data_IF_451642481071
#
_entry.id   IF_451642481071
#
_cell.length_a   1.000
_cell.length_b   1.000
_cell.length_c   1.000
_cell.angle_alpha   90.00
_cell.angle_beta   90.00
_cell.angle_gamma   90.00
#
_symmetry.space_group_name_H-M   'P 1'
#
loop_
_entity.id
_entity.type
_entity.pdbx_description
1 polymer ?
#
# COMPACT_ATOMS: atom_id res chain seq x y z
N UNK A 1 59.08 -68.79 23.30
CA UNK A 1 58.75 -67.24 22.85
C UNK A 1 57.08 -67.40 21.89
N UNK A 2 56.73 -68.21 21.78
CA UNK A 2 55.27 -68.25 21.12
C UNK A 2 54.20 -67.79 21.54
N UNK A 3 54.38 -68.18 23.36
CA UNK A 3 53.18 -68.38 24.16
C UNK A 3 52.85 -67.05 25.09
N UNK A 4 53.99 -66.12 24.53
CA UNK A 4 53.71 -64.86 25.45
C UNK A 4 53.36 -63.70 24.58
N UNK A 5 53.69 -63.87 23.53
CA UNK A 5 52.77 -63.08 22.37
C UNK A 5 51.21 -63.23 22.23
N UNK A 6 50.63 -64.19 22.16
CA UNK A 6 49.59 -64.40 22.42
C UNK A 6 48.85 -63.77 23.39
N UNK A 7 49.28 -64.10 24.69
CA UNK A 7 48.58 -63.22 26.01
C UNK A 7 48.46 -62.36 25.64
N UNK A 8 49.30 -61.16 25.38
CA UNK A 8 49.52 -59.76 25.24
C UNK A 8 48.81 -59.21 24.38
N UNK A 9 48.12 -60.25 23.22
CA UNK A 9 46.74 -59.84 22.42
C UNK A 9 45.73 -60.21 22.88
N UNK A 10 45.70 -60.99 23.87
CA UNK A 10 44.36 -61.11 24.41
C UNK A 10 43.78 -60.05 25.50
N UNK A 11 44.97 -59.44 25.78
CA UNK A 11 44.78 -58.38 27.09
C UNK A 11 44.67 -56.99 26.46
N UNK A 12 45.32 -56.96 25.08
CA UNK A 12 44.65 -55.40 24.16
C UNK A 12 43.41 -55.95 23.56
N UNK A 13 42.73 -56.59 23.60
CA UNK A 13 41.29 -57.01 22.64
C UNK A 13 40.62 -56.62 23.99
N UNK A 14 40.90 -57.20 25.02
CA UNK A 14 40.04 -56.55 26.20
C UNK A 14 39.83 -55.45 27.11
N UNK A 15 41.05 -54.68 26.60
CA UNK A 15 40.79 -53.13 27.57
C UNK A 15 40.23 -52.35 26.17
N UNK A 16 39.88 -52.94 24.75
CA UNK A 16 39.43 -52.20 23.71
C UNK A 16 38.31 -52.01 24.08
N UNK A 17 37.78 -53.44 24.34
CA UNK A 17 36.03 -53.15 24.33
C UNK A 17 35.37 -53.36 25.59
N UNK A 18 36.26 -52.50 26.52
CA UNK A 18 35.37 -52.17 27.81
C UNK A 18 35.42 -50.19 27.57
N UNK A 19 36.27 -49.81 27.05
CA UNK A 19 36.19 -48.60 26.43
C UNK A 19 34.87 -47.96 25.76
N UNK A 20 34.68 -48.81 24.94
CA UNK A 20 33.38 -48.82 23.80
C UNK A 20 31.93 -48.43 24.26
N UNK A 21 32.05 -48.28 25.88
CA UNK A 21 30.87 -48.97 26.18
C UNK A 21 30.12 -47.52 27.41
N UNK A 22 31.06 -46.30 27.40
CA UNK A 22 30.48 -45.11 27.94
C UNK A 22 30.47 -44.43 26.59
N UNK A 23 29.32 -43.86 26.78
CA UNK A 23 29.01 -42.43 25.75
C UNK A 23 28.10 -42.97 24.70
N UNK A 24 27.03 -43.92 24.66
CA UNK A 24 25.72 -43.15 23.71
C UNK A 24 24.78 -42.92 24.98
N UNK A 25 24.72 -41.56 25.51
CA UNK A 25 23.45 -41.62 26.04
C UNK A 25 22.42 -41.52 25.01
N UNK A 26 21.64 -42.74 24.88
CA UNK A 26 20.50 -42.80 24.37
C UNK A 26 19.42 -42.16 24.87
N UNK A 27 19.35 -41.40 24.70
CA UNK A 27 18.14 -40.26 24.82
C UNK A 27 16.99 -41.31 24.94
N UNK A 28 16.41 -42.47 25.90
CA UNK A 28 15.27 -43.14 26.03
C UNK A 28 14.80 -42.29 26.04
N UNK A 29 12.90 -42.19 25.24
CA UNK A 29 11.97 -41.85 25.43
C UNK A 29 11.42 -42.51 26.25
N UNK A 30 11.17 -41.56 27.44
CA UNK A 30 10.91 -41.86 29.31
C UNK A 30 9.39 -41.46 29.04
N UNK A 31 8.58 -42.77 28.78
CA UNK A 31 7.25 -42.84 28.21
C UNK A 31 6.28 -42.49 30.13
N UNK A 32 6.34 -41.49 29.90
CA UNK A 32 5.70 -40.83 31.06
C UNK A 32 4.66 -41.56 31.81
N UNK A 33 4.47 -42.48 32.27
CA UNK A 33 3.53 -43.30 33.27
C UNK A 33 2.22 -42.62 33.75
N UNK A 34 1.96 -40.82 33.70
CA UNK A 34 0.69 -40.36 34.43
C UNK A 34 0.93 -39.18 33.00
N UNK A 35 -0.45 -39.20 32.24
CA UNK A 35 -0.92 -38.42 31.96
C UNK A 35 -0.67 -36.81 32.37
N UNK A 36 0.16 -36.15 31.19
CA UNK A 36 0.34 -34.72 31.60
C UNK A 36 0.00 -33.66 31.03
N UNK A 37 -1.09 -34.10 30.00
CA UNK A 37 -1.91 -33.47 29.58
C UNK A 37 -1.09 -32.79 28.20
N UNK A 38 -0.08 -33.13 27.66
CA UNK A 38 0.39 -31.84 26.38
C UNK A 38 -0.11 -32.62 25.85
N UNK A 39 -0.68 -33.95 25.44
CA UNK A 39 -1.47 -34.77 24.30
C UNK A 39 -2.45 -34.01 23.97
N UNK A 40 -3.04 -32.87 24.79
CA UNK A 40 -4.18 -32.17 24.42
C UNK A 40 -3.45 -30.46 24.40
N UNK A 41 -1.97 -30.69 23.85
CA UNK A 41 -1.82 -29.27 23.50
C UNK A 41 -1.99 -29.33 21.64
N UNK A 42 -2.51 -30.28 20.97
CA UNK A 42 -2.86 -30.11 19.51
C UNK A 42 -4.12 -29.87 19.25
N UNK A 43 -4.96 -30.34 20.18
CA UNK A 43 -6.50 -29.76 20.56
C UNK A 43 -6.88 -28.47 20.83
N UNK A 44 -5.77 -27.78 21.38
CA UNK A 44 -5.93 -26.43 21.99
C UNK A 44 -5.27 -25.49 20.87
N UNK A 45 -4.42 -26.48 19.90
CA UNK A 45 -3.92 -25.45 19.35
C UNK A 45 -5.10 -25.35 17.97
N UNK A 46 -5.27 -26.53 17.67
CA UNK A 46 -7.05 -26.47 17.10
C UNK A 46 -7.62 -25.75 17.29
N UNK A 47 -8.38 -25.69 18.35
CA UNK A 47 -9.81 -24.76 18.88
C UNK A 47 -9.19 -22.88 18.98
N UNK A 48 -7.85 -23.11 19.15
CA UNK A 48 -7.34 -21.81 19.25
C UNK A 48 -7.86 -21.24 17.58
N UNK A 49 -6.58 -22.35 16.56
CA UNK A 49 -6.71 -21.91 15.14
C UNK A 49 -8.45 -21.65 14.71
N UNK A 50 -9.12 -22.32 15.11
CA UNK A 50 -11.00 -22.01 14.17
C UNK A 50 -11.17 -21.35 15.20
N UNK A 51 -11.26 -21.07 16.35
CA UNK A 51 -11.51 -19.35 16.67
C UNK A 51 -11.28 -18.45 16.16
N UNK A 52 -9.81 -18.20 16.15
CA UNK A 52 -8.85 -17.07 15.27
C UNK A 52 -9.63 -16.85 13.67
N UNK A 53 -9.85 -18.51 13.11
CA UNK A 53 -10.08 -18.50 11.90
C UNK A 53 -8.77 -18.31 11.07
N UNK A 54 -8.99 -18.71 9.57
CA UNK A 54 -7.70 -18.60 8.70
C UNK A 54 -7.84 -17.00 7.75
N UNK A 55 -6.66 -16.29 7.34
CA UNK A 55 -6.15 -15.00 6.61
C UNK A 55 -5.54 -15.26 5.12
N UNK A 56 -5.79 -15.38 3.96
CA UNK A 56 -5.49 -15.60 2.63
C UNK A 56 -5.67 -14.83 2.04
N UNK A 57 -4.90 -14.15 1.14
CA UNK A 57 -4.48 -13.08 0.33
C UNK A 57 -4.14 -13.81 -0.30
N UNK A 58 -4.61 -13.89 -2.07
CA UNK A 58 -4.91 -13.78 -3.14
C UNK A 58 -4.54 -12.69 -4.39
N UNK A 59 -3.81 -12.93 -5.16
CA UNK A 59 -3.61 -11.28 -5.77
C UNK A 59 -3.71 -12.19 -7.53
N UNK A 60 -4.34 -11.94 -8.56
CA UNK A 60 -4.47 -12.15 -9.41
C UNK A 60 -4.27 -11.05 -10.58
N UNK A 61 -3.28 -11.35 -11.67
CA UNK A 61 -2.27 -10.39 -12.48
C UNK A 61 -2.41 -11.65 -13.92
N UNK A 62 -2.40 -10.51 -14.76
CA UNK A 62 -2.48 -11.39 -16.04
C UNK A 62 -3.18 -10.08 -17.05
N UNK A 63 -3.19 -10.58 -18.75
CA UNK A 63 -3.44 -9.28 -19.51
C UNK A 63 -5.19 -9.15 -19.64
N UNK A 64 -5.72 -8.16 -20.04
CA UNK A 64 -6.83 -8.10 -20.03
C UNK A 64 -7.38 -8.87 -20.62
N UNK A 65 -9.07 -9.44 -20.17
CA UNK A 65 -9.82 -9.77 -21.35
C UNK A 65 -9.40 -11.10 -21.07
N UNK A 66 -8.75 -11.74 -20.26
CA UNK A 66 -8.19 -13.26 -20.13
C UNK A 66 -9.23 -13.87 -18.95
N UNK A 67 -10.22 -13.21 -18.47
CA UNK A 67 -10.89 -13.78 -17.58
C UNK A 67 -11.10 -13.90 -15.85
N UNK A 68 -10.09 -12.86 -15.59
CA UNK A 68 -9.68 -12.71 -13.94
C UNK A 68 -10.55 -12.84 -13.31
N UNK A 69 -11.36 -11.55 -13.20
CA UNK A 69 -13.21 -11.64 -12.26
C UNK A 69 -13.69 -12.48 -12.69
N UNK A 70 -13.73 -13.24 -13.78
CA UNK A 70 -14.92 -14.34 -13.63
C UNK A 70 -14.08 -15.66 -12.75
N UNK A 71 -13.01 -15.86 -13.01
CA UNK A 71 -12.01 -16.79 -12.61
C UNK A 71 -12.43 -17.08 -10.85
N UNK A 72 -12.15 -15.28 -10.31
CA UNK A 72 -12.26 -15.06 -9.09
C UNK A 72 -13.82 -15.75 -8.45
N UNK A 73 -14.70 -15.34 -9.39
CA UNK A 73 -16.22 -15.92 -8.92
C UNK A 73 -16.74 -16.99 -9.22
N UNK A 74 -16.00 -17.68 -9.82
CA UNK A 74 -16.14 -18.60 -10.10
C UNK A 74 -15.23 -19.78 -8.71
N UNK A 75 -14.13 -19.66 -8.54
CA UNK A 75 -12.99 -19.86 -7.57
C UNK A 75 -13.88 -20.31 -5.82
N UNK A 76 -14.91 -19.06 -5.71
CA UNK A 76 -15.07 -18.62 -4.32
C UNK A 76 -16.62 -18.95 -4.25
N UNK A 77 -17.28 -19.45 -5.30
CA UNK A 77 -18.46 -20.19 -5.60
C UNK A 77 -19.77 -18.96 -5.22
N UNK A 78 -19.00 -17.72 -4.67
CA UNK A 78 -20.04 -16.38 -4.46
C UNK A 78 -19.47 -15.01 -5.36
N UNK A 79 -21.08 -14.89 -5.72
CA UNK A 79 -21.26 -13.74 -6.85
C UNK A 79 -20.35 -12.20 -5.95
N UNK A 80 -19.06 -12.23 -5.93
CA UNK A 80 -18.40 -11.05 -4.98
C UNK A 80 -18.77 -9.41 -5.95
N UNK A 81 -19.50 -9.51 -7.08
CA UNK A 81 -19.79 -8.54 -7.74
C UNK A 81 -21.44 -8.66 -7.77
N UNK A 82 -21.79 -9.15 -7.18
CA UNK A 82 -23.17 -9.08 -6.77
C UNK A 82 -24.03 -7.94 -6.58
N UNK A 83 -24.65 -6.68 -7.10
CA UNK A 83 -25.41 -5.38 -6.69
C UNK A 83 -26.18 -6.07 -8.12
N UNK A 84 -27.33 -6.65 -8.18
CA UNK A 84 -28.28 -6.88 -8.74
C UNK A 84 -27.92 -6.97 -10.58
N UNK A 85 -28.24 -8.42 -10.78
CA UNK A 85 -27.65 -8.60 -12.52
C UNK A 85 -27.64 -7.88 -13.59
N UNK A 86 -26.86 -7.71 -14.31
CA UNK A 86 -27.09 -7.24 -15.54
C UNK A 86 -25.82 -8.43 -16.20
N UNK A 87 -26.58 -9.13 -17.35
CA UNK A 87 -26.23 -9.65 -18.20
C UNK A 87 -24.77 -10.10 -18.74
N UNK A 88 -24.50 -10.44 -19.98
CA UNK A 88 -22.97 -10.67 -20.04
C UNK A 88 -22.38 -9.56 -20.68
N UNK A 89 -23.70 -8.25 -20.87
CA UNK A 89 -23.56 -7.13 -21.79
C UNK A 89 -22.87 -6.24 -20.72
N UNK A 90 -23.13 -6.33 -19.06
CA UNK A 90 -22.41 -4.96 -18.41
C UNK A 90 -21.06 -5.43 -18.51
N UNK A 91 -20.20 -4.82 -19.31
CA UNK A 91 -18.96 -4.92 -19.18
C UNK A 91 -18.46 -4.72 -17.93
N UNK A 92 -17.48 -5.71 -17.07
CA UNK A 92 -17.01 -5.66 -16.20
C UNK A 92 -16.25 -4.30 -16.15
N UNK A 93 -16.34 -3.48 -15.89
CA UNK A 93 -15.35 -1.81 -15.96
C UNK A 93 -14.08 -2.47 -15.86
N UNK A 94 -13.32 -2.07 -16.87
CA UNK A 94 -11.47 -2.46 -16.91
C UNK A 94 -10.93 -1.85 -16.02
N UNK A 95 -10.71 -3.04 -14.94
CA UNK A 95 -10.10 -2.39 -13.76
C UNK A 95 -9.29 -1.66 -13.91
N UNK A 96 -9.05 -0.28 -13.36
CA UNK A 96 -8.09 0.90 -14.07
C UNK A 96 -7.04 0.93 -12.80
N UNK A 97 -7.35 0.33 -11.29
CA UNK A 97 -6.46 0.70 -10.28
C UNK A 97 -6.39 -0.66 -9.56
N UNK A 98 -5.65 -1.12 -8.77
CA UNK A 98 -5.57 -2.37 -7.93
C UNK A 98 -6.50 -2.39 -6.78
N UNK A 99 -7.56 -3.18 -7.07
CA UNK A 99 -8.80 -3.30 -6.09
C UNK A 99 -8.54 -4.60 -4.82
N UNK A 100 -9.47 -4.27 -3.94
CA UNK A 100 -8.94 -5.40 -2.95
C UNK A 100 -10.30 -5.83 -2.82
N UNK A 101 -10.40 -7.16 -2.58
CA UNK A 101 -12.03 -7.13 -1.98
C UNK A 101 -11.81 -8.67 -0.84
N UNK A 102 -12.73 -8.31 0.20
CA UNK A 102 -12.73 -9.20 0.90
C UNK A 102 -13.87 -10.01 1.59
N UNK A 103 -13.84 -10.86 1.82
CA UNK A 103 -14.42 -12.36 1.76
C UNK A 103 -14.45 -13.39 2.87
N UNK A 104 -15.23 -13.53 3.79
CA UNK A 104 -15.30 -14.10 5.21
C UNK A 104 -16.55 -15.37 4.82
N UNK A 105 -15.12 -16.45 3.73
CA UNK A 105 -15.91 -17.51 3.89
C UNK A 105 -16.06 -18.58 5.30
N UNK A 106 -17.28 -18.71 5.25
CA UNK A 106 -17.27 -20.22 6.67
C UNK A 106 -17.76 -21.26 6.17
N UNK A 107 -17.05 -22.58 6.55
CA UNK A 107 -17.33 -23.74 6.28
C UNK A 107 -17.00 -24.91 7.79
N UNK A 108 -17.72 -25.39 8.11
CA UNK A 108 -17.70 -26.76 8.73
C UNK A 108 -17.54 -25.81 10.43
N UNK A 109 -17.31 -24.71 10.53
CA UNK A 109 -17.06 -23.86 11.92
C UNK A 109 -15.69 -23.24 12.12
N UNK A 110 -15.48 -23.20 10.62
CA UNK A 110 -14.18 -22.43 10.50
C UNK A 110 -14.50 -21.33 9.50
N UNK A 111 -13.56 -20.05 9.89
CA UNK A 111 -14.14 -18.83 9.08
C UNK A 111 -12.42 -18.32 8.66
N UNK A 112 -13.04 -18.26 7.02
CA UNK A 112 -11.58 -18.29 6.07
C UNK A 112 -11.99 -16.30 5.80
N UNK A 113 -11.12 -15.63 6.25
CA UNK A 113 -10.69 -14.47 5.59
C UNK A 113 -10.03 -14.34 4.29
N UNK A 114 -10.73 -14.27 3.28
CA UNK A 114 -10.07 -14.36 1.81
C UNK A 114 -9.72 -12.92 1.32
N UNK A 115 -8.95 -12.29 1.31
CA UNK A 115 -8.75 -11.30 0.30
C UNK A 115 -8.36 -11.09 -0.85
N UNK A 116 -8.72 -11.06 -1.61
CA UNK A 116 -8.63 -11.16 -3.27
C UNK A 116 -7.97 -9.46 -3.99
N UNK A 117 -7.03 -9.37 -4.28
CA UNK A 117 -6.24 -8.38 -5.22
C UNK A 117 -6.68 -8.46 -6.58
N UNK A 118 -7.44 -7.78 -6.88
CA UNK A 118 -7.80 -7.68 -8.78
C UNK A 118 -6.80 -6.48 -9.15
N UNK A 119 -5.38 -6.83 -10.34
CA UNK A 119 -4.80 -5.85 -10.54
C UNK A 119 -5.26 -5.48 -12.10
N UNK A 120 -5.09 -4.47 -12.16
CA UNK A 120 -5.33 -3.81 -13.75
C UNK A 120 -4.75 -4.93 -14.58
N UNK A 121 -5.67 -5.10 -15.59
CA UNK A 121 -5.03 -5.55 -16.98
C UNK A 121 -4.01 -4.80 -17.90
N UNK A 122 -2.80 -6.05 -17.53
CA UNK A 122 -1.54 -5.02 -18.52
C UNK A 122 -1.74 -4.97 -19.82
N UNK A 123 -1.01 -4.67 -20.34
CA UNK A 123 -0.96 -5.29 -22.40
C UNK A 123 -2.29 -4.49 -23.39
N UNK A 124 -2.65 -3.52 -22.93
CA UNK A 124 -4.01 -2.86 -23.37
C UNK A 124 -3.36 -1.62 -23.69
N UNK A 125 -1.90 -1.06 -23.12
CA UNK A 125 -1.61 0.26 -23.86
C UNK A 125 -0.39 -0.13 -24.70
N UNK A 126 -0.34 1.06 -25.44
CA UNK A 126 0.43 1.16 -27.06
C UNK A 126 2.40 1.27 -26.13
N UNK A 127 2.70 1.72 -24.82
CA UNK A 127 3.70 1.75 -24.31
C UNK A 127 3.38 0.61 -22.76
N UNK A 128 3.69 -0.41 -22.21
CA UNK A 128 3.75 -1.36 -21.81
C UNK A 128 5.11 -1.03 -20.95
N UNK A 129 5.90 -0.70 -20.73
CA UNK A 129 7.23 -0.76 -20.59
C UNK A 129 7.34 -0.62 -18.88
N UNK A 130 6.30 -0.20 -18.20
CA UNK A 130 6.43 -0.16 -16.92
C UNK A 130 4.93 -0.69 -16.09
N UNK A 131 4.32 -1.73 -16.45
CA UNK A 131 3.20 -2.19 -16.62
C UNK A 131 2.96 -3.23 -15.07
N UNK A 132 4.03 -3.52 -14.92
CA UNK A 132 4.76 -4.05 -13.60
C UNK A 132 4.45 -3.33 -12.25
N UNK A 133 5.21 -2.21 -12.59
CA UNK A 133 5.12 -1.07 -10.77
C UNK A 133 4.37 -1.14 -10.24
N UNK A 134 2.83 -0.91 -10.69
CA UNK A 134 1.87 -0.75 -9.85
C UNK A 134 1.76 -2.33 -8.65
N UNK A 135 1.51 -3.12 -9.48
CA UNK A 135 1.77 -4.40 -8.68
C UNK A 135 2.89 -4.46 -7.62
N UNK A 136 3.90 -4.14 -8.18
CA UNK A 136 5.08 -4.81 -7.41
C UNK A 136 5.34 -3.29 -6.10
N UNK A 137 4.69 -2.34 -6.56
CA UNK A 137 4.50 -1.14 -4.89
C UNK A 137 3.43 -1.54 -3.75
N UNK A 138 2.33 -2.39 -4.69
CA UNK A 138 1.36 -2.71 -4.23
C UNK A 138 2.20 -3.95 -2.83
N UNK A 139 2.34 -4.95 -3.59
CA UNK A 139 3.29 -5.86 -2.56
C UNK A 139 4.23 -5.62 -1.58
N UNK A 140 5.25 -4.36 -1.85
CA UNK A 140 6.21 -3.77 -1.05
C UNK A 140 5.47 -2.81 -0.15
N UNK A 141 4.33 -2.13 -0.51
CA UNK A 141 3.58 -1.40 0.46
C UNK A 141 2.90 -2.33 1.40
N UNK A 142 2.37 -3.25 0.80
CA UNK A 142 1.82 -4.80 1.84
C UNK A 142 3.11 -4.74 2.60
N UNK A 143 4.26 -5.43 2.55
CA UNK A 143 5.35 -5.66 2.90
C UNK A 143 5.96 -5.01 4.16
N UNK A 144 5.74 -3.68 3.67
CA UNK A 144 6.28 -2.63 4.58
C UNK A 144 5.15 -2.10 5.65
N UNK A 145 4.12 -2.14 5.40
CA UNK A 145 2.89 -2.14 6.23
C UNK A 145 3.20 -3.14 7.32
N UNK A 146 3.30 -4.42 7.19
CA UNK A 146 3.80 -5.65 7.87
C UNK A 146 4.82 -5.39 8.59
N UNK A 147 5.74 -5.18 8.31
CA UNK A 147 7.10 -4.89 8.81
C UNK A 147 7.19 -3.41 9.90
N UNK A 148 6.45 -2.90 9.68
CA UNK A 148 6.11 -1.44 10.54
C UNK A 148 5.19 -1.87 11.55
N UNK A 149 4.09 -2.86 11.60
CA UNK A 149 3.95 -3.49 12.29
C UNK A 149 4.55 -4.56 13.22
N UNK A 150 5.31 -5.04 12.85
CA UNK A 150 6.42 -6.00 13.49
C UNK A 150 7.42 -4.99 14.71
N UNK A 151 7.61 -3.99 13.93
CA UNK A 151 8.55 -2.82 14.69
C UNK A 151 8.24 -2.19 15.89
N UNK A 152 6.59 -2.32 15.81
CA UNK A 152 5.76 -1.55 16.88
C UNK A 152 6.40 -2.43 18.30
N UNK A 153 6.34 -1.63 19.29
CA UNK A 153 7.05 -1.78 20.71
C UNK A 153 5.62 -2.49 21.51
N UNK A 154 4.50 -2.24 21.11
CA UNK A 154 3.01 -3.12 21.45
C UNK A 154 2.79 -3.98 20.31
N UNK A 155 3.40 -5.16 20.46
CA UNK A 155 2.62 -6.03 19.32
C UNK A 155 1.83 -6.49 19.60
N UNK A 156 0.13 -6.09 18.95
CA UNK A 156 -0.88 -6.87 18.82
C UNK A 156 -1.09 -7.58 18.00
N UNK A 157 -2.23 -8.40 17.81
CA UNK A 157 -1.50 -9.89 16.95
C UNK A 157 -3.00 -9.20 15.69
N UNK A 158 -2.26 -8.52 14.29
CA UNK A 158 -2.59 -8.14 14.00
C UNK A 158 -3.09 -8.94 11.87
N UNK A 159 -4.50 -8.51 11.70
CA UNK A 159 -4.24 -8.94 10.24
C UNK A 159 -3.18 -9.40 9.36
N UNK A 160 -2.75 -10.24 8.58
CA UNK A 160 -2.46 -10.71 7.59
C UNK A 160 -2.48 -10.02 6.84
N UNK A 161 -1.98 -8.80 5.71
CA UNK A 161 -2.50 -8.32 4.60
C UNK A 161 -1.26 -8.56 3.38
N UNK A 162 -0.19 -9.57 3.57
CA UNK A 162 0.52 -9.40 2.76
C UNK A 162 -0.09 -10.42 1.16
N UNK A 163 0.41 -10.61 0.49
CA UNK A 163 -0.18 -11.52 -1.04
C UNK A 163 0.71 -12.57 -0.52
N UNK A 164 0.30 -13.75 -0.28
CA UNK A 164 0.68 -15.41 -0.26
C UNK A 164 0.49 -15.86 -1.64
N UNK A 165 -0.63 -15.22 -2.49
CA UNK A 165 0.22 -16.28 -4.15
C UNK A 165 -0.24 -14.96 -5.05
N UNK A 166 0.27 -15.28 -5.82
CA UNK A 166 -0.03 -14.95 -7.43
C UNK A 166 -0.60 -15.47 -8.48
N UNK A 167 -1.59 -15.64 -8.98
CA UNK A 167 -2.24 -15.82 -9.68
C UNK A 167 -2.00 -15.30 -10.79
N UNK A 168 -1.26 -15.91 -11.84
CA UNK A 168 -0.25 -15.21 -13.17
C UNK A 168 -1.09 -16.41 -14.84
N UNK A 169 -2.35 -14.95 -14.90
CA UNK A 169 -2.93 -15.88 -15.90
C UNK A 169 -2.30 -15.23 -17.61
N UNK A 170 -1.63 -16.19 -18.35
CA UNK A 170 -0.93 -16.62 -19.71
C UNK A 170 -2.39 -16.61 -20.55
N UNK A 171 -2.01 -15.50 -21.80
CA UNK A 171 -2.70 -15.94 -22.75
C UNK A 171 -2.69 -17.05 -23.64
N UNK A 172 -3.62 -17.73 -23.99
CA UNK A 172 -3.95 -19.09 -25.09
C UNK A 172 -3.10 -19.04 -26.03
N UNK A 173 -2.43 -18.49 -26.52
CA UNK A 173 -1.10 -17.90 -28.09
C UNK A 173 -1.00 -19.30 -28.85
N UNK A 174 -1.13 -20.71 -28.22
CA UNK A 174 -0.12 -21.81 -28.78
C UNK A 174 1.03 -21.79 -29.06
N UNK A 175 1.98 -20.26 -29.21
CA UNK A 175 3.11 -20.69 -29.25
C UNK A 175 4.28 -20.52 -27.66
N UNK A 176 4.25 -19.62 -27.26
CA UNK A 176 4.94 -19.72 -26.10
C UNK A 176 3.93 -18.24 -25.04
N UNK A 177 5.27 -18.18 -24.19
CA UNK A 177 5.17 -16.79 -23.73
C UNK A 177 5.62 -15.48 -24.00
N UNK A 178 4.71 -14.14 -23.84
CA UNK A 178 5.24 -13.30 -24.41
C UNK A 178 6.46 -12.71 -23.50
N UNK A 179 7.49 -11.87 -24.59
CA UNK A 179 8.16 -11.16 -23.87
C UNK A 179 7.81 -10.53 -22.60
N UNK A 180 6.59 -9.93 -22.96
CA UNK A 180 6.12 -8.99 -21.60
C UNK A 180 5.90 -9.82 -20.64
N UNK A 181 5.43 -11.21 -20.37
CA UNK A 181 5.12 -11.80 -19.56
C UNK A 181 5.87 -12.30 -18.79
N UNK A 182 7.31 -12.86 -19.84
CA UNK A 182 8.51 -13.41 -19.38
C UNK A 182 9.57 -12.31 -18.12
N UNK A 183 9.22 -10.67 -18.62
CA UNK A 183 9.58 -10.11 -17.96
C UNK A 183 8.84 -9.62 -16.45
N UNK A 184 7.68 -9.34 -16.83
CA UNK A 184 6.63 -9.30 -15.70
C UNK A 184 7.06 -10.60 -14.45
N UNK A 185 6.77 -11.97 -15.02
CA UNK A 185 7.56 -13.12 -14.03
C UNK A 185 8.95 -12.49 -13.30
N UNK A 186 10.15 -12.39 -14.16
CA UNK A 186 11.11 -12.18 -13.45
C UNK A 186 11.28 -11.23 -12.73
N UNK A 187 10.37 -10.31 -12.47
CA UNK A 187 10.25 -9.27 -11.49
C UNK A 187 9.07 -9.38 -10.36
N UNK A 188 8.16 -10.24 -10.48
CA UNK A 188 7.62 -10.73 -9.32
C UNK A 188 8.07 -11.92 -8.63
N UNK A 189 9.02 -12.78 -9.05
CA UNK A 189 9.03 -14.22 -8.90
C UNK A 189 10.07 -13.84 -7.55
N UNK A 190 11.20 -13.02 -7.02
CA UNK A 190 11.73 -13.09 -5.96
C UNK A 190 10.47 -12.74 -4.67
N UNK A 191 9.69 -12.12 -5.51
CA UNK A 191 8.27 -11.19 -3.96
C UNK A 191 7.48 -12.28 -3.91
N UNK A 192 6.65 -12.80 -4.41
CA UNK A 192 5.49 -13.52 -4.27
C UNK A 192 5.45 -15.24 -4.90
N UNK A 193 4.85 -15.68 -4.31
CA UNK A 193 4.78 -17.12 -5.28
C UNK A 193 3.44 -16.71 -6.07
N UNK A 194 4.41 -17.85 -7.38
CA UNK A 194 3.70 -17.55 -8.76
C UNK A 194 3.04 -18.91 -9.24
N UNK A 195 1.51 -18.76 -9.32
CA UNK A 195 1.15 -19.45 -10.19
C UNK A 195 0.99 -19.69 -11.18
N UNK A 196 1.38 -20.39 -12.37
CA UNK A 196 1.37 -19.85 -14.37
C UNK A 196 -0.05 -20.57 -14.10
N UNK A 197 -1.24 -19.82 -14.96
CA UNK A 197 -2.34 -19.96 -15.36
C UNK A 197 -2.71 -19.97 -16.94
N UNK A 198 -3.26 -21.15 -17.97
CA UNK A 198 -3.50 -21.15 -19.06
C UNK A 198 -4.76 -20.41 -19.39
N UNK A 199 -5.43 -19.06 -19.54
CA UNK A 199 -7.05 -18.53 -19.65
C UNK A 199 -7.18 -18.93 -20.56
N UNK A 200 -8.72 -19.14 -20.59
CA UNK A 200 -9.73 -19.38 -21.41
C UNK A 200 -8.66 -20.95 -22.53
N UNK A 201 -8.63 -22.05 -21.30
CA UNK A 201 -8.31 -23.43 -21.97
C UNK A 201 -9.02 -23.72 -23.03
N UNK A 202 -10.24 -23.66 -23.03
CA UNK A 202 -11.62 -24.03 -23.97
C UNK A 202 -11.17 -23.46 -25.22
N UNK A 203 -10.21 -22.59 -25.56
CA UNK A 203 -9.77 -22.50 -27.28
C UNK A 203 -8.85 -22.91 -27.56
N UNK A 204 -8.08 -23.83 -27.11
CA UNK A 204 -6.84 -24.79 -27.42
C UNK A 204 -7.89 -26.52 -27.15
N UNK A 205 -6.93 -27.57 -28.59
CA UNK A 205 -7.20 -28.58 -28.34
C UNK A 205 -6.42 -29.22 -27.12
N UNK A 206 -6.55 -30.50 -27.27
CA UNK A 206 -6.24 -30.78 -26.08
C UNK A 206 -4.74 -31.36 -26.24
N UNK A 207 -4.03 -32.14 -27.46
CA UNK A 207 -2.98 -31.76 -27.44
C UNK A 207 -2.13 -30.28 -27.79
N UNK A 208 -2.52 -29.58 -28.09
CA UNK A 208 -2.21 -28.04 -28.38
C UNK A 208 -1.66 -27.41 -27.32
N UNK A 209 -2.69 -27.89 -25.76
CA UNK A 209 -2.63 -27.60 -24.65
C UNK A 209 -1.41 -28.22 -24.20
N UNK A 210 -1.06 -29.84 -24.31
CA UNK A 210 0.22 -30.44 -23.98
C UNK A 210 1.06 -29.86 -24.65
N UNK A 211 1.28 -29.75 -25.64
CA UNK A 211 2.71 -29.08 -26.19
C UNK A 211 2.79 -27.30 -25.97
N UNK A 212 1.70 -26.87 -25.61
CA UNK A 212 2.11 -25.44 -24.87
C UNK A 212 2.49 -25.06 -23.73
N UNK A 213 1.93 -26.40 -22.64
CA UNK A 213 2.45 -26.20 -21.01
C UNK A 213 3.81 -26.74 -21.43
N UNK A 214 4.55 -27.60 -22.27
CA UNK A 214 5.58 -27.88 -22.41
C UNK A 214 6.56 -27.25 -22.64
N UNK A 215 6.05 -26.32 -24.01
CA UNK A 215 6.79 -24.80 -23.93
C UNK A 215 6.90 -24.03 -22.72
N UNK A 216 5.89 -23.76 -22.58
CA UNK A 216 5.63 -22.45 -21.46
C UNK A 216 6.87 -23.12 -20.26
N UNK A 217 6.84 -24.32 -19.75
CA UNK A 217 8.13 -24.99 -18.84
C UNK A 217 9.12 -24.77 -18.75
N UNK A 218 9.74 -25.10 -20.40
CA UNK A 218 10.64 -24.92 -20.64
C UNK A 218 11.01 -23.05 -21.16
N UNK A 219 10.35 -22.61 -21.35
CA UNK A 219 10.63 -20.92 -21.76
C UNK A 219 10.99 -20.88 -19.80
N UNK A 220 10.05 -21.16 -19.23
CA UNK A 220 10.67 -20.55 -17.72
C UNK A 220 11.68 -20.78 -17.04
N UNK A 221 12.13 -22.20 -17.37
CA UNK A 221 13.76 -22.67 -17.36
C UNK A 221 14.77 -21.74 -17.90
N UNK A 222 14.65 -21.58 -19.26
CA UNK A 222 15.32 -20.93 -19.73
C UNK A 222 15.73 -19.63 -19.17
N UNK A 223 14.37 -19.20 -18.88
CA UNK A 223 14.31 -17.59 -18.43
C UNK A 223 14.91 -17.65 -16.96
N UNK A 224 15.36 -18.05 -15.81
CA UNK A 224 15.21 -18.88 -14.91
C UNK A 224 14.36 -17.97 -13.73
N UNK A 225 12.96 -18.34 -13.89
CA UNK A 225 12.18 -17.81 -12.95
C UNK A 225 11.79 -18.94 -12.04
N UNK A 226 11.65 -18.69 -10.94
CA UNK A 226 11.33 -19.30 -9.94
C UNK A 226 9.95 -19.47 -9.54
N UNK A 227 8.92 -20.17 -9.92
CA UNK A 227 7.51 -20.45 -9.73
C UNK A 227 7.37 -21.07 -8.43
N UNK A 228 6.07 -21.08 -8.16
CA UNK A 228 5.92 -22.23 -6.90
C UNK A 228 5.98 -23.39 -7.11
N UNK A 229 6.95 -24.08 -6.54
CA UNK A 229 7.21 -25.28 -6.30
C UNK A 229 6.57 -26.26 -5.12
N UNK A 230 6.02 -27.28 -5.45
CA UNK A 230 5.21 -28.27 -4.27
C UNK A 230 6.29 -28.48 -3.67
N UNK A 231 6.36 -28.54 -2.31
CA UNK A 231 7.04 -28.78 -1.12
C UNK A 231 7.34 -30.74 -1.27
N UNK A 232 8.36 -31.75 -1.44
CA UNK A 232 8.27 -32.81 -1.34
C UNK A 232 7.99 -32.96 0.33
N UNK A 233 7.02 -33.06 0.73
CA UNK A 233 6.86 -33.73 2.28
C UNK A 233 7.87 -34.65 2.74
N UNK A 234 8.78 -34.34 3.55
CA UNK A 234 9.97 -35.62 3.83
C UNK A 234 9.33 -36.49 4.37
N UNK A 235 8.34 -36.13 4.94
CA UNK A 235 7.26 -37.70 5.73
C UNK A 235 6.69 -38.52 4.74
N UNK A 236 7.33 -39.78 4.29
CA UNK A 236 6.20 -40.68 4.09
C UNK A 236 5.03 -41.42 3.91
N UNK A 237 4.42 -40.62 5.21
CA UNK A 237 3.08 -41.20 5.69
C UNK A 237 2.16 -39.97 5.57
N UNK A 238 3.16 -38.65 5.76
CA UNK A 238 1.83 -37.92 5.35
C UNK A 238 1.92 -37.60 3.57
N UNK A 239 3.26 -37.91 2.66
CA UNK A 239 2.79 -37.71 1.09
C UNK A 239 2.16 -39.38 0.73
N UNK A 240 1.98 -40.06 1.54
CA UNK A 240 0.78 -41.21 1.31
C UNK A 240 -0.22 -40.39 1.67
N UNK A 241 -0.71 -39.98 3.09
CA UNK A 241 -1.94 -39.23 3.46
C UNK A 241 -2.51 -38.60 2.37
N UNK A 242 -1.84 -37.37 1.38
CA UNK A 242 -1.39 -36.52 0.53
C UNK A 242 -2.54 -36.87 -0.44
N UNK A 243 -1.39 -38.19 -0.83
CA UNK A 243 -1.44 -39.36 -2.28
C UNK A 243 -2.61 -39.75 -1.98
N UNK A 244 -3.26 -40.30 -1.31
CA UNK A 244 -4.86 -41.05 -0.73
C UNK A 244 -6.00 -40.04 -0.69
N UNK A 245 -5.49 -38.46 -0.83
CA UNK A 245 -6.74 -37.95 -0.10
C UNK A 245 -6.71 -37.07 -1.60
N UNK A 246 -5.37 -37.05 -2.59
CA UNK A 246 -5.70 -36.78 -4.11
C UNK A 246 -5.81 -38.00 -4.86
N UNK A 247 -5.58 -39.15 -4.67
CA UNK A 247 -6.27 -40.36 -4.97
C UNK A 247 -7.59 -40.77 -5.07
N UNK A 248 -8.12 -40.65 -3.91
CA UNK A 248 -9.64 -41.28 -3.77
C UNK A 248 -10.46 -40.04 -4.39
N UNK A 249 -10.63 -38.33 -4.65
CA UNK A 249 -11.02 -38.11 -5.50
C UNK A 249 -10.43 -38.26 -6.98
N UNK A 250 -9.62 -38.56 -7.63
CA UNK A 250 -9.20 -38.58 -9.02
C UNK A 250 -8.78 -40.03 -8.94
N UNK A 251 -9.57 -41.18 -9.55
CA UNK A 251 -9.02 -42.25 -10.49
C UNK A 251 -8.35 -41.82 -11.14
N UNK A 252 -6.88 -41.92 -11.49
CA UNK A 252 -5.58 -41.75 -12.56
C UNK A 252 -5.20 -40.78 -12.71
N UNK A 253 -5.46 -39.49 -12.13
CA UNK A 253 -4.51 -38.34 -12.45
C UNK A 253 -2.81 -38.17 -12.25
N UNK A 254 -2.73 -38.05 -13.02
CA UNK A 254 -0.68 -37.36 -13.03
C UNK A 254 -0.69 -36.65 -11.54
N UNK A 255 0.90 -36.59 -11.11
CA UNK A 255 1.09 -35.67 -9.89
C UNK A 255 0.52 -34.38 -10.40
N UNK A 256 0.29 -33.40 -9.11
CA UNK A 256 0.08 -32.25 -9.43
C UNK A 256 1.04 -31.19 -10.04
N UNK A 257 2.10 -31.78 -9.65
CA UNK A 257 3.26 -31.16 -10.60
C UNK A 257 3.45 -30.89 -12.22
N UNK A 258 2.63 -32.35 -12.62
CA UNK A 258 2.49 -32.51 -14.18
C UNK A 258 1.52 -31.71 -14.60
N UNK A 259 0.58 -31.10 -13.58
CA UNK A 259 -0.54 -30.20 -14.35
C UNK A 259 -0.36 -28.92 -14.70
N UNK A 260 0.80 -28.49 -13.39
CA UNK A 260 1.17 -26.90 -13.87
C UNK A 260 1.90 -27.04 -15.31
N UNK A 261 1.69 -25.43 -16.13
CA UNK A 261 0.54 -24.86 -15.77
C UNK A 261 -0.74 -24.90 -15.83
N UNK A 262 -1.86 -24.73 -14.93
CA UNK A 262 -3.39 -25.26 -14.97
C UNK A 262 -3.96 -24.66 -16.33
N UNK A 263 -4.65 -25.17 -17.16
CA UNK A 263 -5.40 -24.95 -17.89
C UNK A 263 -6.89 -24.66 -17.52
N UNK A 264 -7.29 -23.37 -17.39
CA UNK A 264 -8.72 -23.07 -16.63
C UNK A 264 -9.68 -22.31 -17.48
N UNK A 265 -10.83 -22.59 -17.10
CA UNK A 265 -11.85 -21.89 -17.63
C UNK A 265 -12.96 -21.59 -16.86
N UNK A 266 -13.31 -20.72 -16.82
CA UNK A 266 -13.84 -19.42 -15.91
C UNK A 266 -15.06 -19.82 -16.23
N UNK A 267 -16.62 -19.84 -15.18
CA UNK A 267 -18.00 -19.46 -15.89
C UNK A 267 -18.65 -18.78 -14.96
N UNK A 268 -19.24 -17.67 -15.12
CA UNK A 268 -20.85 -17.24 -14.18
C UNK A 268 -22.07 -17.53 -14.80
N UNK A 269 -22.02 -18.39 -15.60
CA UNK A 269 -23.33 -19.32 -16.28
C UNK A 269 -23.56 -20.61 -15.30
N UNK A 270 -24.85 -20.64 -15.07
CA UNK A 270 -24.83 -21.94 -14.68
C UNK A 270 -26.26 -22.81 -15.93
N UNK A 271 -25.86 -23.96 -16.09
CA UNK A 271 -26.66 -24.93 -17.61
C UNK A 271 -26.92 -25.55 -17.09
N UNK A 272 -27.73 -26.18 -17.49
CA UNK A 272 -28.55 -27.83 -17.10
C UNK A 272 -28.15 -28.86 -18.03
N UNK A 273 -27.43 -29.84 -17.26
CA UNK A 273 -27.21 -30.79 -18.46
C UNK A 273 -27.82 -32.04 -17.39
N UNK A 274 -28.55 -33.01 -18.08
CA UNK A 274 -28.81 -34.15 -17.88
C UNK A 274 -29.80 -33.98 -16.27
N UNK A 275 -30.49 -32.70 -16.11
CA UNK A 275 -31.31 -32.42 -15.18
C UNK A 275 -30.20 -31.85 -13.83
N UNK A 276 -29.17 -31.70 -13.77
CA UNK A 276 -28.24 -30.93 -13.03
C UNK A 276 -27.79 -29.54 -13.62
N UNK A 277 -27.77 -29.17 -12.80
CA UNK A 277 -27.42 -27.76 -12.77
C UNK A 277 -25.60 -27.79 -12.73
N UNK A 278 -25.06 -27.20 -13.08
CA UNK A 278 -23.81 -27.51 -13.29
C UNK A 278 -22.85 -25.61 -14.01
N UNK A 279 -22.13 -25.49 -13.55
CA UNK A 279 -21.74 -24.29 -13.92
C UNK A 279 -20.60 -24.73 -15.07
N UNK A 280 -21.01 -23.78 -16.23
CA UNK A 280 -20.24 -24.24 -17.59
C UNK A 280 -20.75 -23.14 -18.42
N UNK A 281 -20.21 -23.30 -20.01
CA UNK A 281 -19.89 -22.75 -20.92
C UNK A 281 -20.99 -23.20 -22.10
N UNK A 282 -21.76 -22.62 -22.56
CA UNK A 282 -22.81 -23.32 -23.50
C UNK A 282 -21.93 -22.62 -24.91
N UNK A 283 -21.58 -23.52 -26.03
CA UNK A 283 -21.26 -23.64 -26.94
C UNK A 283 -22.22 -23.57 -28.28
N UNK A 284 -22.21 -23.41 -29.60
CA UNK A 284 -23.05 -24.15 -30.46
C UNK A 284 -22.91 -25.67 -30.47
N UNK A 285 -21.75 -26.11 -30.15
CA UNK A 285 -21.22 -27.36 -30.55
C UNK A 285 -21.37 -28.19 -29.00
N UNK A 286 -21.31 -27.53 -27.97
CA UNK A 286 -21.25 -28.45 -26.92
C UNK A 286 -21.30 -27.34 -25.19
N UNK A 287 -21.56 -28.21 -24.39
CA UNK A 287 -21.42 -27.72 -23.08
C UNK A 287 -19.70 -27.92 -22.26
N UNK A 288 -19.19 -27.33 -21.86
CA UNK A 288 -18.05 -26.93 -21.28
C UNK A 288 -18.18 -26.88 -19.87
N UNK A 289 -18.11 -27.74 -19.40
CA UNK A 289 -18.40 -27.83 -17.55
C UNK A 289 -17.48 -27.12 -17.05
N UNK A 290 -16.98 -26.81 -16.36
CA UNK A 290 -16.55 -26.00 -15.44
C UNK A 290 -15.13 -26.66 -14.07
N UNK A 291 -16.31 -27.53 -14.02
CA UNK A 291 -16.14 -28.21 -12.70
C UNK A 291 -15.99 -30.10 -13.08
N UNK A 292 -15.44 -30.02 -14.31
CA UNK A 292 -15.17 -31.40 -14.77
C UNK A 292 -13.15 -31.65 -14.77
N UNK A 293 -13.16 -32.20 -14.49
CA UNK A 293 -11.33 -32.41 -14.46
C UNK A 293 -11.03 -33.36 -16.03
N UNK A 294 -11.89 -33.76 -16.86
CA UNK A 294 -11.63 -34.07 -18.11
C UNK A 294 -11.61 -33.38 -19.29
N UNK A 295 -12.52 -31.59 -18.99
CA UNK A 295 -12.39 -30.48 -19.33
C UNK A 295 -11.44 -29.44 -19.45
N UNK A 296 -11.13 -29.41 -17.32
CA UNK A 296 -10.33 -28.32 -17.38
C UNK A 296 -9.25 -28.76 -15.84
N UNK A 297 -8.52 -27.98 -15.46
CA UNK A 297 -7.62 -28.17 -14.54
C UNK A 297 -8.42 -27.51 -13.19
N UNK A 298 -9.14 -27.03 -13.36
CA UNK A 298 -10.26 -25.62 -12.22
C UNK A 298 -10.58 -26.54 -10.89
N UNK A 299 -10.87 -27.83 -11.05
CA UNK A 299 -10.85 -28.41 -9.72
C UNK A 299 -9.35 -28.35 -9.14
N UNK A 300 -8.66 -28.94 -9.87
CA UNK A 300 -6.99 -29.07 -9.60
C UNK A 300 -6.88 -27.83 -8.72
N UNK A 301 -6.65 -26.74 -9.69
CA UNK A 301 -6.54 -25.66 -8.95
C UNK A 301 -6.98 -24.93 -7.24
N UNK A 302 -8.45 -25.41 -7.62
CA UNK A 302 -9.23 -25.11 -6.23
C UNK A 302 -8.85 -25.83 -5.44
N UNK A 303 -8.50 -27.45 -5.32
CA UNK A 303 -7.91 -28.21 -4.32
C UNK A 303 -6.47 -27.82 -3.91
N UNK A 304 -5.91 -27.18 -4.53
CA UNK A 304 -4.67 -26.69 -4.18
C UNK A 304 -4.34 -25.80 -3.56
N UNK A 305 -5.07 -24.58 -3.85
CA UNK A 305 -5.34 -23.12 -3.30
C UNK A 305 -6.11 -23.41 -2.38
N UNK A 306 -6.97 -24.04 -1.50
CA UNK A 306 -7.90 -24.09 -0.79
C UNK A 306 -7.77 -25.20 0.19
N UNK A 307 -7.44 -26.20 -0.28
CA UNK A 307 -7.28 -27.78 0.79
C UNK A 307 -6.28 -27.79 0.91
N UNK A 308 -4.94 -28.07 0.09
CA UNK A 308 -3.92 -28.82 0.51
C UNK A 308 -2.70 -27.91 0.36
N UNK A 309 -2.31 -26.60 -0.14
CA UNK A 309 -1.42 -25.88 0.16
C UNK A 309 -1.63 -24.46 0.49
N UNK A 310 -2.62 -24.10 0.87
CA UNK A 310 -2.89 -22.64 1.31
C UNK A 310 -2.00 -22.20 2.70
N UNK A 311 -1.56 -23.21 3.54
CA UNK A 311 -0.36 -22.87 4.71
C UNK A 311 0.99 -22.95 4.25
N UNK A 312 1.50 -24.07 3.38
CA UNK A 312 2.54 -24.07 2.45
C UNK A 312 2.99 -22.54 1.99
N UNK A 313 2.16 -21.85 1.46
CA UNK A 313 2.10 -20.78 0.26
C UNK A 313 2.24 -19.55 1.67
N UNK A 314 1.75 -19.89 2.76
CA UNK A 314 2.00 -18.85 3.38
C UNK A 314 2.98 -19.05 4.39
N UNK A 315 3.58 -20.21 4.46
CA UNK A 315 4.73 -20.36 4.57
C UNK A 315 5.94 -19.94 4.28
N UNK A 316 6.16 -20.20 2.57
CA UNK A 316 6.97 -19.81 2.08
C UNK A 316 7.13 -18.10 1.51
N UNK A 317 5.59 -17.78 1.59
CA UNK A 317 5.66 -15.97 1.69
C UNK A 317 5.96 -15.50 3.12
N UNK A 318 6.47 -15.92 4.17
CA UNK A 318 7.06 -15.52 5.48
C UNK A 318 7.94 -15.83 5.73
N UNK A 319 8.51 -16.92 5.47
CA UNK A 319 9.64 -17.79 5.27
C UNK A 319 11.12 -17.35 4.40
N UNK A 320 10.51 -17.18 2.83
CA UNK A 320 11.37 -16.59 1.93
C UNK A 320 10.98 -15.46 1.72
N UNK A 321 10.25 -15.09 1.11
CA UNK A 321 9.99 -13.83 0.59
C UNK A 321 9.73 -12.70 1.35
N UNK A 322 9.08 -12.65 2.87
CA UNK A 322 9.44 -11.60 3.73
C UNK A 322 10.46 -11.12 4.60
N UNK A 323 11.32 -12.22 4.33
CA UNK A 323 12.39 -12.55 5.09
C UNK A 323 13.36 -11.90 4.15
N UNK A 324 13.57 -12.09 2.50
CA UNK A 324 14.21 -11.49 1.91
C UNK A 324 14.29 -10.02 1.74
N UNK A 325 12.88 -9.68 1.78
CA UNK A 325 12.66 -8.28 1.60
C UNK A 325 13.08 -6.96 3.08
N UNK A 326 12.72 -8.54 3.99
CA UNK A 326 12.87 -7.80 5.67
C UNK A 326 14.58 -7.63 5.76
N UNK A 327 15.27 -8.54 4.99
CA UNK A 327 16.87 -8.39 4.95
C UNK A 327 17.02 -7.06 3.94
N UNK A 328 16.81 -6.86 2.68
CA UNK A 328 16.66 -5.64 1.56
C UNK A 328 16.39 -4.76 2.52
N UNK A 329 15.59 -4.51 3.59
CA UNK A 329 15.47 -3.43 3.98
C UNK A 329 16.05 -3.35 5.11
N UNK A 330 16.73 -3.83 5.81
CA UNK A 330 17.29 -3.74 7.20
C UNK A 330 18.34 -4.07 7.09
N UNK A 331 19.21 -4.29 5.89
CA UNK A 331 20.29 -4.27 5.66
C UNK A 331 21.13 -2.72 5.27
N UNK A 332 22.23 -2.73 6.36
CA UNK A 332 22.96 -1.13 5.78
C UNK A 332 22.99 -1.15 4.29
N UNK A 333 22.15 -0.39 3.69
CA UNK A 333 22.43 0.21 2.49
C UNK A 333 23.81 1.28 2.32
N UNK A 334 25.11 0.27 2.62
CA UNK A 334 25.96 1.49 2.15
C UNK A 334 26.31 1.72 0.74
N UNK A 335 26.30 2.89 0.34
CA UNK A 335 26.38 3.18 -1.45
C UNK A 335 27.55 2.35 -2.36
N UNK A 336 27.78 1.40 -2.06
CA UNK A 336 28.83 1.08 -2.36
C UNK A 336 28.96 -0.52 -2.23
N UNK A 337 28.38 -2.04 -3.45
CA UNK A 337 28.11 -2.99 -3.07
C UNK A 337 29.19 -3.71 -2.36
N UNK A 338 29.50 -3.28 -1.57
CA UNK A 338 30.50 -4.30 -0.87
C UNK A 338 30.06 -4.77 0.34
N UNK A 339 29.78 -6.13 0.53
CA UNK A 339 29.29 -6.82 2.08
C UNK A 339 30.89 -6.66 3.01
N UNK A 340 30.55 -5.78 3.64
CA UNK A 340 31.85 -6.20 5.16
C UNK A 340 31.07 -6.83 6.42
N UNK A 341 31.35 -8.29 6.42
CA UNK A 341 30.77 -8.96 7.60
C UNK A 341 31.62 -8.63 8.99
N UNK A 342 31.50 -7.12 9.50
CA UNK A 342 31.73 -7.17 10.55
C UNK A 342 30.88 -5.59 11.30
N UNK A 343 29.33 -5.63 10.75
CA UNK A 343 28.64 -5.25 11.41
C UNK A 343 27.42 -5.59 11.73
N UNK A 344 27.57 -6.50 12.89
CA UNK A 344 26.22 -6.91 13.67
C UNK A 344 26.30 -6.32 15.07
N UNK A 345 27.32 -5.13 15.10
CA UNK A 345 27.11 -4.50 16.31
C UNK A 345 26.85 -2.82 15.97
N UNK A 346 25.60 -2.61 16.02
CA UNK A 346 25.24 -0.97 15.69
C UNK A 346 24.22 -0.79 16.89
N UNK A 347 25.01 -0.20 18.38
CA UNK A 347 24.08 -0.09 19.27
C UNK A 347 22.56 0.36 18.61
N UNK A 348 21.53 0.12 19.46
CA UNK A 348 19.99 1.13 19.37
C UNK A 348 19.80 2.42 19.36
N UNK A 349 21.16 2.62 20.14
CA UNK A 349 21.37 4.42 20.63
C UNK A 349 22.04 5.54 19.54
N UNK A 350 22.63 4.25 18.50
CA UNK A 350 23.01 5.05 17.05
C UNK A 350 21.71 5.57 15.96
N UNK A 351 20.88 4.52 15.94
CA UNK A 351 19.23 4.53 15.37
C UNK A 351 18.54 6.02 15.91
N UNK A 352 18.35 5.85 17.52
CA UNK A 352 17.15 6.99 18.15
C UNK A 352 18.39 8.25 17.56
N UNK A 353 19.82 8.63 17.57
CA UNK A 353 20.24 9.46 17.44
C UNK A 353 20.11 10.26 15.68
N UNK A 354 20.19 8.88 14.80
CA UNK A 354 19.76 9.50 13.53
C UNK A 354 18.83 9.93 13.08
N UNK A 355 17.70 8.90 13.90
CA UNK A 355 15.94 9.54 13.46
C UNK A 355 15.89 11.14 14.74
N UNK A 356 16.20 10.95 15.39
CA UNK A 356 16.41 12.58 16.07
C UNK A 356 17.42 13.30 14.95
N UNK A 357 18.30 13.44 14.79
CA UNK A 357 19.44 14.11 13.66
C UNK A 357 18.09 14.58 12.34
N UNK A 358 16.93 13.51 11.81
CA UNK A 358 16.72 13.66 10.78
C UNK A 358 15.14 14.99 11.58
N UNK A 359 14.78 14.48 12.43
CA UNK A 359 13.97 15.30 13.01
C UNK A 359 13.88 16.50 13.28
N UNK A 360 15.53 16.53 13.83
CA UNK A 360 15.84 17.89 14.34
C UNK A 360 16.04 19.40 12.64
N UNK A 361 16.43 17.66 11.87
CA UNK A 361 17.10 18.93 10.49
C UNK A 361 15.89 18.83 9.62
N UNK A 362 14.13 18.14 9.53
CA UNK A 362 13.15 18.65 9.16
C UNK A 362 12.60 19.73 10.10
N UNK A 363 13.12 19.73 11.53
CA UNK A 363 12.67 21.14 12.13
C UNK A 363 12.88 22.35 12.40
N UNK A 364 14.37 22.35 12.01
CA UNK A 364 15.14 23.30 11.46
C UNK A 364 14.86 23.92 9.79
N UNK A 365 14.14 22.85 8.69
CA UNK A 365 13.45 23.69 7.71
C UNK A 365 12.43 23.86 8.38
N UNK A 366 11.26 23.73 8.81
CA UNK A 366 10.33 24.50 8.78
C UNK A 366 10.09 25.31 9.68
N UNK A 367 11.41 25.47 10.73
CA UNK A 367 11.74 27.03 10.76
C UNK A 367 11.98 28.06 10.43
N UNK A 368 12.96 27.66 9.75
CA UNK A 368 13.49 28.35 8.69
C UNK A 368 12.38 29.14 7.42
N UNK A 369 11.35 27.88 7.13
CA UNK A 369 10.60 28.06 6.23
C UNK A 369 9.24 29.33 6.89
N UNK A 370 8.97 28.78 8.00
CA UNK A 370 8.08 30.19 8.81
C UNK A 370 9.14 31.49 8.78
N UNK A 371 10.29 31.47 9.47
CA UNK A 371 10.94 32.45 9.78
C UNK A 371 11.05 33.18 8.32
N UNK A 372 11.34 32.89 7.45
CA UNK A 372 11.19 33.20 5.73
C UNK A 372 9.58 33.87 5.57
N UNK A 373 8.59 33.64 5.75
CA UNK A 373 6.88 33.70 5.95
C UNK A 373 6.65 35.02 6.93
N UNK A 374 7.07 34.82 8.16
CA UNK A 374 7.49 36.16 9.16
C UNK A 374 7.96 37.34 8.46
N UNK A 375 9.41 37.28 7.81
CA UNK A 375 10.14 38.27 7.92
C UNK A 375 9.33 38.53 6.84
N UNK A 376 8.89 37.62 5.64
CA UNK A 376 7.69 38.63 4.74
C UNK A 376 7.12 39.55 4.89
N UNK A 377 6.15 38.67 5.72
CA UNK A 377 4.50 39.58 6.55
C UNK A 377 5.11 41.04 7.52
N UNK A 378 6.42 40.62 7.93
CA UNK A 378 7.00 41.98 8.44
C UNK A 378 7.09 42.87 7.81
N UNK A 379 7.96 42.55 5.98
CA UNK A 379 7.85 43.39 5.56
C UNK A 379 7.02 43.88 4.80
N UNK A 380 6.05 43.48 4.53
CA UNK A 380 4.88 43.57 3.84
C UNK A 380 4.01 44.49 5.18
N UNK A 381 3.90 44.65 6.55
CA UNK A 381 3.56 45.04 7.64
C UNK A 381 4.40 46.37 7.63
N UNK A 382 5.23 46.47 7.58
CA UNK A 382 6.21 48.07 7.26
C UNK A 382 6.02 48.82 6.49
N UNK A 383 5.83 48.20 5.41
CA UNK A 383 5.47 48.77 4.16
C UNK A 383 3.90 49.30 4.52
N UNK A 384 3.19 48.81 4.87
CA UNK A 384 1.66 49.37 4.84
C UNK A 384 1.83 50.43 6.06
N UNK A 385 2.74 50.26 6.72
CA UNK A 385 2.47 51.13 7.94
C UNK A 385 3.41 52.62 7.81
N UNK A 386 4.54 52.51 6.85
CA UNK A 386 5.04 53.44 6.11
C UNK A 386 4.30 54.35 5.05
N UNK A 387 2.99 53.68 4.35
CA UNK A 387 2.43 54.16 3.02
C UNK A 387 1.13 54.94 3.88
N UNK A 388 0.57 54.55 5.63
CA UNK A 388 0.13 54.82 6.05
C UNK A 388 0.47 56.28 6.73
N UNK A 389 1.36 56.02 7.15
CA UNK A 389 2.04 57.51 7.60
C UNK A 389 2.41 58.21 6.87
N UNK A 390 2.73 58.16 5.32
CA UNK A 390 3.15 59.17 4.59
C UNK A 390 1.58 59.73 3.98
N UNK A 391 0.34 58.88 3.81
CA UNK A 391 -1.41 59.22 3.93
C UNK A 391 -1.61 60.17 5.03
N UNK A 392 -1.17 59.64 6.17
CA UNK A 392 -1.24 60.83 7.30
C UNK A 392 -0.73 61.88 6.94
N UNK A 393 0.27 62.19 6.59
CA UNK A 393 1.52 63.27 6.57
C UNK A 393 0.46 64.23 5.01
N UNK A 394 0.46 63.54 4.34
CA UNK A 394 -0.14 64.36 3.13
C UNK A 394 -1.65 65.10 3.99
N UNK A 395 -2.31 64.42 4.78
CA UNK A 395 -3.90 64.86 4.70
C UNK A 395 -3.29 65.85 6.14
N UNK A 396 -2.17 66.01 6.99
CA UNK A 396 -1.78 66.85 8.04
C UNK A 396 -1.23 68.14 7.09
N UNK A 397 -1.09 68.23 6.09
CA UNK A 397 -0.52 69.33 5.25
C UNK A 397 -1.28 69.65 4.66
N UNK A 398 -2.44 69.25 4.07
CA UNK A 398 -3.59 69.94 3.55
C UNK A 398 -4.05 70.34 4.43
N UNK A 399 -4.70 70.06 5.12
CA UNK A 399 -4.92 70.96 6.44
C UNK A 399 -5.02 71.51 7.01
N UNK A 400 -3.25 71.80 7.40
CA UNK A 400 -2.44 73.33 7.35
C UNK A 400 -2.38 73.87 6.38
N UNK A 401 -2.72 73.31 5.12
CA UNK A 401 -2.88 74.49 3.96
C UNK A 401 -4.42 75.12 3.80
N UNK A 402 -5.30 74.37 4.31
CA UNK A 402 -6.90 74.46 4.38
C UNK A 402 -6.57 75.93 5.76
N UNK A 403 -6.54 75.68 6.91
CA UNK A 403 -6.11 76.45 8.20
C UNK A 403 -5.65 77.59 7.67
N UNK A 404 -4.59 77.54 6.54
CA UNK A 404 -3.95 79.10 6.48
C UNK A 404 -4.34 80.29 5.70
N UNK A 405 -5.12 79.05 4.87
CA UNK A 405 -6.18 80.30 3.81
C UNK A 405 -7.37 80.06 4.66
N UNK A 406 -7.99 79.96 5.52
CA UNK A 406 -8.56 80.40 6.31
C UNK A 406 -8.12 81.34 7.54
N UNK A 407 -6.96 81.18 8.12
CA UNK A 407 -6.53 82.47 8.92
C UNK A 407 -6.38 83.54 7.86
N UNK A 408 -5.84 83.70 6.48
CA UNK A 408 -5.99 84.62 5.90
C UNK A 408 -7.12 85.09 5.72
N UNK A 409 -8.39 84.42 4.78
CA UNK A 409 -9.46 84.90 4.87
C UNK A 409 -10.07 85.54 6.14
N UNK A 410 -9.88 85.40 6.89
CA UNK A 410 -10.32 86.02 8.62
C UNK A 410 -9.19 87.21 8.59
N UNK A 411 -7.90 86.93 8.40
CA UNK A 411 -7.35 88.52 8.74
C UNK A 411 -8.13 89.37 7.34
N UNK A 412 -8.07 89.26 6.26
CA UNK A 412 -8.74 89.49 4.96
C UNK A 412 -10.07 90.72 5.69
N UNK A 413 -10.85 89.90 6.47
CA UNK A 413 -12.04 90.49 6.85
C UNK A 413 -12.16 90.98 8.12
N UNK A 414 -10.91 90.66 8.68
CA UNK A 414 -10.49 91.84 10.24
C UNK A 414 -10.29 92.99 9.29
N UNK A 415 -9.18 93.19 8.30
CA UNK A 415 -8.58 94.53 8.12
C UNK A 415 -9.90 95.23 6.79
N UNK A 416 -10.96 94.35 6.60
CA UNK A 416 -11.87 95.61 5.92
C UNK A 416 -12.92 95.60 6.56
N UNK A 417 -13.23 95.27 7.90
CA UNK A 417 -13.97 95.69 9.08
C UNK A 417 -13.34 96.33 10.25
N UNK A 418 -12.01 96.73 9.95
CA UNK A 418 -11.38 97.64 10.48
C UNK A 418 -11.37 98.99 9.52
N UNK A 419 -11.19 98.53 8.16
CA UNK A 419 -11.67 99.66 6.94
C UNK A 419 -12.93 100.10 7.18
N UNK A 420 -13.86 99.80 7.51
CA UNK A 420 -15.42 100.12 7.62
C UNK A 420 -15.37 100.48 8.83
N UNK A 421 -14.69 99.88 10.27
CA UNK A 421 -14.89 100.82 11.04
C UNK A 421 -14.95 102.11 10.96
N UNK A 422 -13.14 102.68 10.11
CA UNK A 422 -12.58 103.46 10.15
C UNK A 422 -13.60 104.47 9.76
N UNK A 423 -13.88 104.16 8.14
CA UNK A 423 -14.58 104.91 7.73
C UNK A 423 -16.11 105.23 8.18
N UNK A 424 -16.71 104.68 9.22
CA UNK A 424 -17.61 104.65 10.50
C UNK A 424 -17.21 105.48 11.00
N UNK A 425 -16.39 105.35 11.54
CA UNK A 425 -15.51 106.87 13.06
C UNK A 425 -15.60 107.76 12.53
N UNK A 426 -14.77 107.95 10.94
CA UNK A 426 -14.93 109.26 10.21
C UNK A 426 -16.13 109.91 9.63
N UNK A 427 -17.12 109.16 9.38
CA UNK A 427 -18.87 109.70 8.84
C UNK A 427 -19.42 110.15 10.36
N UNK A 428 -19.18 109.04 11.47
CA UNK A 428 -19.52 109.73 12.48
C UNK A 428 -19.26 110.76 13.40
N UNK A 429 -17.51 110.96 12.92
CA UNK A 429 -16.58 112.20 13.24
C UNK A 429 -17.11 113.29 12.44
N UNK A 430 -17.71 113.65 11.04
CA UNK A 430 -17.99 113.88 10.39
C UNK A 430 -19.27 114.57 10.69
N UNK A 431 -20.24 113.92 11.25
CA UNK A 431 -21.72 114.10 11.90
C UNK A 431 -21.27 114.44 12.97
N UNK A 432 -20.58 114.71 13.88
CA UNK A 432 -20.30 115.24 15.14
C UNK A 432 -19.81 116.09 15.02
N UNK A 433 -19.22 116.91 14.18
CA UNK A 433 -18.54 117.93 13.62
C UNK A 433 -19.31 118.73 13.47
N UNK A 434 -20.27 118.21 12.46
CA UNK A 434 -21.84 119.09 11.68
C UNK A 434 -22.60 119.23 12.86
N UNK A 435 -22.56 118.12 14.24
CA UNK A 435 -23.54 118.27 15.13
C UNK A 435 -22.82 119.74 16.27
N UNK A 436 -21.69 120.06 15.97
CA UNK A 436 -21.15 121.03 17.12
C UNK A 436 -21.04 122.12 16.47
N UNK A 437 -21.01 122.19 14.67
CA UNK A 437 -21.03 123.43 14.33
C UNK A 437 -22.60 124.09 14.09
N UNK A 438 -23.64 123.31 14.47
CA UNK A 438 -25.07 123.24 14.95
C UNK A 438 -24.87 124.14 16.31
N UNK A 439 -24.09 123.50 17.25
CA UNK A 439 -24.23 123.84 18.49
C UNK A 439 -23.66 124.79 18.45
N UNK A 440 -22.65 125.45 17.96
CA UNK A 440 -21.83 126.88 17.76
C UNK A 440 -22.49 128.06 16.86
N UNK A 441 -22.82 127.70 16.16
CA UNK A 441 -23.67 128.88 14.90
C UNK A 441 -24.95 129.02 16.55
N UNK A 442 -25.58 128.07 17.41
CA UNK A 442 -26.70 128.57 18.03
C UNK A 442 -25.74 129.45 19.95
N UNK A 443 -24.72 129.09 19.97
CA UNK A 443 -23.83 129.92 20.72
C UNK A 443 -23.43 130.99 20.21
N UNK A 444 -23.03 131.10 19.37
CA UNK A 444 -23.10 132.60 18.88
C UNK A 444 -23.96 134.05 18.40
N UNK A 445 -25.19 133.01 18.04
CA UNK A 445 -26.28 133.81 18.17
C UNK A 445 -26.83 134.31 19.55
N UNK A 446 -25.81 133.71 20.67
CA UNK A 446 -26.66 133.94 22.48
C UNK A 446 -25.56 134.77 22.61
N UNK A 447 -24.49 135.36 22.30
CA UNK A 447 -23.17 135.98 23.03
C UNK A 447 -23.86 137.51 22.45
N UNK A 448 -24.64 138.71 21.57
CA UNK A 448 -24.89 139.10 20.95
C UNK A 448 -25.90 139.87 21.45
N UNK A 449 -26.67 139.71 22.87
CA UNK A 449 -27.11 139.91 23.47
C UNK A 449 -27.48 139.64 25.07
N UNK A 450 -26.72 140.48 25.63
CA UNK A 450 -26.01 141.29 27.32
C UNK A 450 -24.54 140.98 27.09
#
# INVERSE_FOLDING_TARGET
MDRERARERDIISKDVDNDRNEKHHREGHKELENYVGFANLPNQVYRKSVKRGFEFNLMVVGESGLGKSTLINSLFLTDLYSSEYPGPSLRIQKTVKVDTTQVVLKENGVSLRLTVVDTPGFGDAVDNSNCWQPVIDFIDSKYEEYLNSESRVNRTTMPDNRVHCCLYFIAPTGHGLKPLDVEFMKRLHDKVNIIPLIAKADTLTPDECRDFKKTILNEIAQHRIKIYEFPECDDEEENKIQKKLLKNDLKGSKPLQDRVPFAIVGSNTVVDNNGKRIRGRQYPWGIVEVENLEHNDFIALRNMLIRTHMQDLKDVTNNVHYENYRYSKLAPVTADGKIKASSLTKDPMSQMQEEKREHDSKMKKMEAEMEQVFEMKVKEKKTKLKDSEADLQRRAEQMKKSLEQHQKELDEKWSAFDKEKAAWEEQFGERRRSLENSKETKKDKKKSIF
#
